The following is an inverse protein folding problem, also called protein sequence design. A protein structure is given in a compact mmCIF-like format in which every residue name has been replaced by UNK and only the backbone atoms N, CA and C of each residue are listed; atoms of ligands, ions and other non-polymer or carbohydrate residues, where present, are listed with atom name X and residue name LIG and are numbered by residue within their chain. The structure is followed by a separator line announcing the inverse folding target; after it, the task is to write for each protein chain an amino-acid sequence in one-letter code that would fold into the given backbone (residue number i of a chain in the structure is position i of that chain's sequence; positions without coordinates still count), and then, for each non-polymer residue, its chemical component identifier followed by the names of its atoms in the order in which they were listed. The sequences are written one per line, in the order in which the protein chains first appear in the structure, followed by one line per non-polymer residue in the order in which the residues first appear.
data_IF_644468931644
#
_entry.id   IF_644468931644
#
_cell.length_a   1.000
_cell.length_b   1.000
_cell.length_c   1.000
_cell.angle_alpha   90.00
_cell.angle_beta   90.00
_cell.angle_gamma   90.00
#
_symmetry.space_group_name_H-M   'P 1'
#
loop_
_entity.id
_entity.type
_entity.pdbx_description
1 polymer ?
#
# COMPACT_ATOMS: atom_id res chain seq x y z
N UNK A 1 -14.08 -2.36 -3.57
CA UNK A 1 -12.71 -2.52 -4.00
C UNK A 1 -11.52 -2.73 -2.95
N UNK A 2 -10.59 -3.42 -3.72
CA UNK A 2 -9.20 -4.00 -2.85
C UNK A 2 -7.86 -2.38 -3.87
N UNK A 3 -7.11 -2.17 -2.75
CA UNK A 3 -6.01 -1.45 -2.89
C UNK A 3 -4.84 -2.21 -2.38
N UNK A 4 -4.08 -1.95 -3.62
CA UNK A 4 -2.66 -2.74 -3.04
C UNK A 4 -1.44 -1.96 -3.31
N UNK A 5 -0.11 -2.39 -2.90
CA UNK A 5 1.09 -2.01 -3.44
C UNK A 5 1.44 -3.66 -4.24
N UNK A 6 1.69 -3.16 -5.60
CA UNK A 6 2.44 -4.54 -6.29
C UNK A 6 3.69 -3.88 -6.45
N UNK A 7 5.08 -4.69 -6.47
CA UNK A 7 5.98 -4.60 -6.94
C UNK A 7 6.51 -5.54 -8.26
N UNK A 8 7.60 -5.30 -8.88
CA UNK A 8 7.66 -5.86 -10.36
C UNK A 8 8.02 -7.25 -10.33
N UNK A 9 8.27 -8.42 -9.28
CA UNK A 9 7.79 -9.46 -9.19
C UNK A 9 6.26 -10.19 -8.84
N UNK A 10 5.02 -8.75 -9.31
CA UNK A 10 4.05 -9.09 -8.57
C UNK A 10 3.70 -9.46 -7.26
N UNK A 11 4.04 -9.11 -6.05
CA UNK A 11 4.15 -9.43 -4.97
C UNK A 11 3.19 -8.50 -4.34
N UNK A 12 1.44 -8.73 -3.75
CA UNK A 12 0.75 -7.54 -3.42
C UNK A 12 0.67 -7.69 -2.18
N UNK A 13 0.31 -6.38 -1.58
CA UNK A 13 0.37 -6.25 -0.26
C UNK A 13 -1.27 -5.18 -0.03
N UNK A 14 -2.02 -5.57 0.61
CA UNK A 14 -3.16 -4.88 0.91
C UNK A 14 -3.17 -3.99 1.93
N UNK A 15 -3.57 -2.64 1.02
CA UNK A 15 -2.89 -1.39 2.18
C UNK A 15 -5.02 -1.31 2.80
N UNK A 16 -4.64 -0.99 4.38
CA UNK A 16 -5.53 -0.57 5.04
C UNK A 16 -5.44 0.56 5.64
N UNK A 17 -6.55 1.16 6.20
CA UNK A 17 -7.83 1.66 5.32
C UNK A 17 -8.29 1.93 4.32
N UNK A 18 -8.83 1.66 3.43
CA UNK A 18 -9.09 1.80 2.00
C UNK A 18 -9.22 2.98 1.52
N UNK A 19 -10.11 3.87 2.53
CA UNK A 19 -10.23 5.11 2.20
C UNK A 19 -9.05 6.56 2.29
N UNK A 20 -8.07 5.80 2.90
CA UNK A 20 -7.01 6.81 3.19
C UNK A 20 -5.89 6.53 2.24
N UNK A 21 -6.16 5.67 1.38
CA UNK A 21 -5.25 4.97 0.59
C UNK A 21 -5.39 5.64 -1.00
N UNK A 22 -6.83 5.50 -1.68
CA UNK A 22 -7.73 5.41 -2.41
C UNK A 22 -7.08 7.21 -3.58
N UNK A 23 -6.84 7.91 -2.59
CA UNK A 23 -6.30 9.09 -3.49
C UNK A 23 -5.27 9.28 -4.33
N UNK A 24 -4.36 7.81 -3.65
CA UNK A 24 -3.20 7.70 -4.31
C UNK A 24 -2.80 6.75 -5.08
N UNK A 25 -4.14 6.60 -5.76
CA UNK A 25 -3.82 5.55 -6.74
C UNK A 25 -3.27 5.74 -8.10
N UNK A 26 -2.53 4.91 -8.60
CA UNK A 26 -1.43 5.71 -9.70
C UNK A 26 -0.17 6.48 -9.30
N UNK A 27 -0.43 7.02 -8.14
CA UNK A 27 1.23 7.91 -7.58
C UNK A 27 2.34 6.88 -7.26
N UNK A 28 3.17 7.00 -7.49
CA UNK A 28 4.66 6.49 -6.71
C UNK A 28 4.42 6.97 -5.41
N UNK A 29 4.20 6.38 -4.08
CA UNK A 29 4.26 6.79 -2.51
C UNK A 29 4.80 5.58 -1.91
N UNK A 30 5.27 6.63 -0.65
CA UNK A 30 6.31 5.52 0.33
C UNK A 30 5.16 5.37 1.69
N UNK A 31 4.84 4.34 2.32
CA UNK A 31 3.89 3.82 2.98
C UNK A 31 4.42 3.73 4.53
N UNK A 32 3.94 3.98 5.16
CA UNK A 32 4.50 3.29 6.82
C UNK A 32 3.32 2.47 7.60
N UNK A 33 3.67 1.46 8.27
CA UNK A 33 2.69 0.84 8.72
C UNK A 33 2.63 -0.63 9.64
N UNK A 34 1.73 -0.94 10.04
CA UNK A 34 2.00 -2.65 10.96
C UNK A 34 1.92 -3.81 9.85
N UNK A 35 2.76 -4.05 9.32
CA UNK A 35 2.35 -5.21 8.21
C UNK A 35 2.28 -6.85 9.03
N UNK A 36 1.31 -7.06 8.23
CA UNK A 36 0.94 -8.94 8.84
C UNK A 36 0.55 -9.62 7.52
N UNK A 37 1.11 -10.70 8.26
CA UNK A 37 1.12 -12.04 6.97
C UNK A 37 0.12 -12.98 7.82
N UNK A 38 -0.50 -13.59 6.84
CA UNK A 38 -1.21 -14.95 6.95
C UNK A 38 -1.26 -15.84 6.18
N UNK A 39 -1.45 -17.28 6.33
CA UNK A 39 -1.55 -18.41 4.89
C UNK A 39 -2.79 -17.90 4.55
N UNK A 40 -3.85 -17.74 4.94
CA UNK A 40 -4.98 -18.32 4.38
C UNK A 40 -5.54 -16.30 4.29
N UNK A 41 -5.00 -15.19 4.31
CA UNK A 41 -5.71 -14.01 4.25
C UNK A 41 -4.33 -13.21 3.22
N UNK A 42 -2.84 -13.62 2.69
CA UNK A 42 -2.20 -13.12 2.24
C UNK A 42 -1.21 -12.07 3.47
N UNK A 43 -0.94 -10.83 2.99
CA UNK A 43 -0.75 -9.86 3.05
C UNK A 43 -0.89 -8.57 3.48
N UNK A 44 -1.10 -7.95 4.34
CA UNK A 44 -1.41 -6.60 4.76
C UNK A 44 -0.55 -5.64 5.65
N UNK A 45 -0.58 -4.39 5.13
CA UNK A 45 -0.43 -3.05 5.66
C UNK A 45 -1.68 -2.74 6.80
N UNK A 46 -1.42 -1.91 7.58
CA UNK A 46 -2.25 -1.44 8.40
C UNK A 46 -1.08 -0.08 8.75
N UNK A 47 -2.42 0.96 7.41
CA UNK A 47 -1.69 2.21 6.99
C UNK A 47 -1.37 3.00 8.34
N UNK A 48 -0.14 4.01 8.55
CA UNK A 48 0.30 4.74 9.88
C UNK A 48 0.51 5.91 9.00
N UNK A 49 1.02 6.41 7.83
CA UNK A 49 1.35 6.88 7.38
C UNK A 49 1.36 6.76 5.62
N UNK A 50 0.91 7.98 4.53
CA UNK A 50 1.58 7.80 3.26
C UNK A 50 1.96 9.17 2.95
N UNK A 51 2.98 9.38 1.56
CA UNK A 51 3.49 10.43 1.18
C UNK A 51 4.00 9.56 -0.10
N UNK A 52 3.68 10.96 -0.81
CA UNK A 52 3.92 11.16 -2.47
C UNK A 52 5.34 11.34 -2.62
N UNK A 53 5.75 10.29 -3.36
CA UNK A 53 7.22 10.46 -3.99
C UNK A 53 7.12 10.83 -4.78
N UNK A 54 6.57 12.08 -5.19
CA UNK A 54 6.18 12.50 -6.84
C UNK A 54 7.92 13.44 -7.01
N UNK A 55 8.46 13.17 -7.94
CA UNK A 55 9.71 13.44 -8.14
C UNK A 55 10.14 14.50 -7.96
N UNK A 56 11.05 15.30 -6.84
CA UNK A 56 11.64 16.82 -7.09
C UNK A 56 12.31 16.14 -8.49
N UNK A 57 11.95 17.12 -9.30
CA UNK A 57 12.52 17.66 -10.84
C UNK A 57 14.48 17.64 -10.21
#
# INVERSE_FOLDING_TARGET
MHYWIEDQDLNRVEIFPHEEIAPHLGERVRVVGHFEYSSAEGRRLMLEHVESLSAQE
#
